data_IF_647778942812
#
_entry.id   IF_647778942812
#
_cell.length_a   1.000
_cell.length_b   1.000
_cell.length_c   1.000
_cell.angle_alpha   90.00
_cell.angle_beta   90.00
_cell.angle_gamma   90.00
#
_symmetry.space_group_name_H-M   'P 1'
#
loop_
_entity.id
_entity.type
_entity.pdbx_description
1 polymer ?
#
# COMPACT_ATOMS: atom_id res chain seq x y z
N UNK A 1 -6.11 -3.52 -14.97
CA UNK A 1 -4.89 -3.92 -14.51
C UNK A 1 -4.80 -3.20 -13.18
N UNK A 2 -3.70 -4.11 -12.30
CA UNK A 2 -3.92 -3.33 -11.07
C UNK A 2 -2.10 -2.46 -10.58
N UNK A 3 -2.18 -1.69 -10.05
CA UNK A 3 -0.64 -1.34 -9.14
C UNK A 3 -0.78 -1.28 -8.05
N UNK A 4 0.76 -1.52 -7.68
CA UNK A 4 0.77 -1.44 -6.21
C UNK A 4 1.20 0.08 -5.95
N UNK A 5 0.58 0.55 -4.92
CA UNK A 5 1.09 1.89 -3.78
C UNK A 5 0.78 2.08 -2.98
N UNK A 6 0.71 3.46 -2.49
CA UNK A 6 0.29 3.75 -0.70
C UNK A 6 -1.18 4.49 -1.40
N UNK A 7 -2.21 4.88 -0.52
CA UNK A 7 -3.00 5.79 -0.09
C UNK A 7 -2.64 6.61 0.48
N UNK A 8 -2.97 7.76 0.82
CA UNK A 8 -3.07 8.19 2.14
C UNK A 8 -4.22 8.62 2.01
N UNK A 9 -5.69 8.90 3.10
CA UNK A 9 -6.32 9.45 3.91
C UNK A 9 -6.32 10.10 4.62
N UNK A 10 -6.90 10.91 4.92
CA UNK A 10 -7.25 11.89 6.53
C UNK A 10 -8.03 11.16 6.95
N UNK A 11 -8.03 11.06 8.49
CA UNK A 11 -8.74 10.56 9.58
C UNK A 11 -9.92 11.97 9.92
N UNK A 12 -10.83 11.05 11.30
CA UNK A 12 -11.58 12.25 11.64
C UNK A 12 -10.72 13.22 12.99
N UNK A 13 -9.55 13.58 12.94
CA UNK A 13 -8.90 13.99 13.95
C UNK A 13 -7.26 15.00 12.72
N UNK A 14 -7.99 15.26 11.55
CA UNK A 14 -7.54 15.49 11.18
C UNK A 14 -5.86 14.86 10.78
N UNK A 15 -5.60 14.07 11.24
CA UNK A 15 -3.90 12.58 10.95
C UNK A 15 -3.75 12.61 9.48
N UNK A 16 -2.78 11.76 9.13
CA UNK A 16 -2.71 11.34 8.05
C UNK A 16 -2.97 9.60 8.67
N UNK A 17 -3.61 8.65 7.72
CA UNK A 17 -3.56 7.45 7.68
C UNK A 17 -3.08 6.90 6.31
N UNK A 18 -2.03 5.96 6.39
CA UNK A 18 -1.06 5.38 5.01
C UNK A 18 -1.55 4.14 5.43
N UNK A 19 -1.54 3.32 4.03
CA UNK A 19 -2.27 2.00 3.52
C UNK A 19 -1.50 1.87 2.50
N UNK A 20 -1.09 0.57 2.05
CA UNK A 20 -0.75 -0.27 1.05
C UNK A 20 -2.49 -0.39 0.26
N UNK A 21 -2.14 -0.34 -0.99
CA UNK A 21 -3.39 -0.31 -1.81
C UNK A 21 -2.67 -0.73 -3.26
N UNK A 22 -3.76 -1.91 -4.17
CA UNK A 22 -4.25 -2.36 -5.18
C UNK A 22 -4.85 -1.36 -6.31
N UNK A 23 -5.36 -0.46 -6.37
CA UNK A 23 -5.78 -0.67 -7.40
C UNK A 23 -6.12 -0.79 -8.68
N UNK A 24 -7.77 -1.12 -9.40
CA UNK A 24 -7.54 -1.01 -10.58
C UNK A 24 -7.52 -0.05 -11.43
N UNK A 25 -6.48 0.10 -12.57
CA UNK A 25 -6.87 1.23 -13.59
C UNK A 25 -7.22 0.52 -15.07
N UNK A 26 -8.07 1.18 -15.63
CA UNK A 26 -8.50 0.81 -16.92
C UNK A 26 -7.08 1.10 -17.96
N UNK A 27 -6.76 2.45 -18.08
CA UNK A 27 -5.37 2.29 -18.60
C UNK A 27 -4.22 3.10 -18.04
N UNK A 28 -2.99 2.32 -17.85
CA UNK A 28 -1.95 3.05 -16.52
C UNK A 28 -1.41 4.51 -17.67
N UNK A 29 -1.62 4.53 -18.90
CA UNK A 29 -0.73 5.23 -19.41
C UNK A 29 -1.88 6.63 -19.56
N UNK A 30 -2.70 6.37 -19.20
CA UNK A 30 -4.10 7.75 -18.69
C UNK A 30 -4.91 7.58 -17.70
N UNK A 31 -4.53 7.05 -16.66
CA UNK A 31 -4.81 7.38 -15.42
C UNK A 31 -6.17 8.45 -15.00
N UNK A 32 -7.40 8.12 -15.25
CA UNK A 32 -8.85 8.99 -14.57
C UNK A 32 -9.56 8.67 -13.91
N UNK A 33 -9.37 7.20 -13.50
CA UNK A 33 -10.19 6.40 -12.19
C UNK A 33 -9.77 5.45 -12.01
N UNK A 34 -9.59 5.19 -10.75
CA UNK A 34 -8.91 3.88 -9.91
C UNK A 34 -10.34 3.34 -9.49
N UNK A 35 -10.02 1.98 -9.05
CA UNK A 35 -11.36 1.10 -8.64
C UNK A 35 -10.58 0.56 -7.33
N UNK A 36 -10.94 1.09 -6.19
CA UNK A 36 -10.44 0.65 -4.91
C UNK A 36 -11.17 -0.39 -4.38
N UNK A 37 -9.99 -1.11 -4.05
CA UNK A 37 -10.92 -2.87 -3.17
C UNK A 37 -10.58 -3.02 -1.82
N UNK A 38 -10.94 -2.42 -0.56
CA UNK A 38 -10.13 -2.09 0.30
C UNK A 38 -11.01 -3.49 1.31
N UNK A 39 -10.37 -3.96 1.84
CA UNK A 39 -10.78 -5.23 2.82
C UNK A 39 -12.11 -4.95 3.42
N UNK A 40 -12.96 -5.58 3.91
CA UNK A 40 -14.39 -5.48 4.32
C UNK A 40 -13.72 -5.09 6.00
N UNK A 41 -14.39 -4.36 6.34
CA UNK A 41 -13.84 -3.92 8.13
C UNK A 41 -12.71 -3.06 8.35
N UNK A 42 -11.98 -2.81 7.05
CA UNK A 42 -10.55 -2.38 7.53
C UNK A 42 -10.17 -0.76 7.53
N UNK A 43 -9.66 -0.70 8.11
CA UNK A 43 -9.75 0.89 8.41
C UNK A 43 -9.54 2.17 7.50
N UNK A 44 -9.07 1.82 6.08
CA UNK A 44 -8.83 2.25 5.15
C UNK A 44 -10.30 2.32 4.19
N UNK A 45 -11.38 1.23 4.00
CA UNK A 45 -12.22 0.97 4.06
C UNK A 45 -13.40 2.29 4.89
N UNK A 46 -13.35 1.79 5.94
CA UNK A 46 -14.20 2.93 7.14
C UNK A 46 -13.97 4.29 6.26
N UNK A 47 -12.59 4.54 6.42
CA UNK A 47 -12.33 6.17 6.23
C UNK A 47 -12.72 6.65 4.54
N UNK A 48 -12.40 6.02 3.89
CA UNK A 48 -13.00 6.21 2.64
C UNK A 48 -14.62 5.77 2.42
N UNK A 49 -15.28 5.47 2.94
CA UNK A 49 -16.54 5.29 3.15
C UNK A 49 -16.98 6.81 3.70
N UNK A 50 -16.49 7.41 4.97
CA UNK A 50 -16.58 8.09 5.72
C UNK A 50 -16.32 9.49 4.84
N UNK A 51 -15.09 9.68 4.66
CA UNK A 51 -14.38 10.58 3.88
C UNK A 51 -14.00 10.06 2.50
N UNK A 52 -14.82 10.81 1.34
CA UNK A 52 -14.47 9.96 -0.11
C UNK A 52 -13.66 10.68 -0.57
N UNK A 53 -12.72 11.04 -0.33
CA UNK A 53 -11.48 11.91 -0.44
C UNK A 53 -10.19 10.85 -0.29
N UNK A 54 -9.11 11.03 -0.96
CA UNK A 54 -7.48 10.61 -0.97
C UNK A 54 -6.54 11.05 -2.13
N UNK A 55 -5.37 10.58 -1.87
CA UNK A 55 -4.15 10.54 -2.67
C UNK A 55 -3.83 8.84 -2.57
N UNK A 56 -3.57 8.53 -4.16
CA UNK A 56 -3.43 7.59 -4.64
C UNK A 56 -1.70 8.01 -4.94
N UNK A 57 -0.77 6.84 -4.73
CA UNK A 57 0.80 7.14 -4.59
C UNK A 57 1.20 6.09 -5.47
N UNK A 58 1.96 6.47 -6.25
CA UNK A 58 3.13 5.38 -7.18
C UNK A 58 4.41 5.58 -6.55
N UNK A 59 5.26 4.64 -5.70
CA UNK A 59 6.72 4.94 -4.97
C UNK A 59 7.37 3.77 -5.56
N UNK A 60 8.93 4.09 -5.81
CA UNK A 60 9.37 3.05 -5.54
C UNK A 60 10.30 2.96 -4.03
N UNK A 61 9.49 3.48 -3.13
CA UNK A 61 10.12 3.01 -1.78
C UNK A 61 9.32 1.65 -1.00
N UNK A 62 9.51 0.88 -0.86
CA UNK A 62 9.39 -0.21 -1.12
C UNK A 62 9.56 -0.67 0.80
N UNK A 63 10.08 -0.09 1.56
CA UNK A 63 10.16 0.21 2.85
C UNK A 63 9.06 0.47 3.67
N UNK A 64 8.43 2.01 2.72
CA UNK A 64 7.36 2.70 3.47
C UNK A 64 6.26 2.21 3.59
N UNK A 65 6.50 0.81 2.25
CA UNK A 65 5.72 -0.12 1.80
C UNK A 65 5.45 -1.26 2.69
N UNK A 66 6.57 -1.67 2.96
CA UNK A 66 6.60 -2.76 4.06
C UNK A 66 6.18 -1.88 5.45
N UNK A 67 6.44 -0.97 6.08
CA UNK A 67 6.02 -0.39 6.87
C UNK A 67 4.78 -0.67 7.12
N UNK A 68 4.18 0.34 5.95
CA UNK A 68 2.68 0.12 5.80
C UNK A 68 2.07 -0.75 5.99
N UNK A 69 1.96 -1.93 5.86
CA UNK A 69 1.63 -3.44 5.80
C UNK A 69 2.05 -3.84 7.24
N UNK A 70 2.95 -3.70 7.57
CA UNK A 70 3.77 -4.54 9.33
C UNK A 70 3.06 -3.72 10.09
N UNK A 71 3.14 -2.54 10.09
CA UNK A 71 2.49 -1.18 11.19
C UNK A 71 2.90 -0.02 11.13
N UNK A 72 2.34 0.49 11.54
CA UNK A 72 2.67 2.33 11.40
C UNK A 72 3.93 2.58 11.41
N UNK A 73 4.61 2.78 10.70
CA UNK A 73 6.19 3.48 11.26
C UNK A 73 6.27 4.47 12.30
N UNK A 74 7.53 4.35 13.00
CA UNK A 74 7.70 5.25 14.36
C UNK A 74 8.03 6.74 13.85
N UNK A 75 8.61 6.99 13.04
CA UNK A 75 8.23 8.11 11.82
C UNK A 75 7.47 8.34 10.82
N UNK A 76 6.48 9.27 10.69
CA UNK A 76 5.98 9.51 9.68
C UNK A 76 6.49 10.23 8.66
N UNK A 77 6.03 9.51 7.74
CA UNK A 77 6.90 9.97 5.98
C UNK A 77 6.60 11.59 5.81
N UNK A 78 7.53 12.50 5.17
CA UNK A 78 7.26 13.67 4.95
C UNK A 78 6.07 13.69 3.89
N UNK A 79 5.12 14.75 4.63
CA UNK A 79 3.59 14.77 3.68
C UNK A 79 3.37 16.29 3.24
N UNK A 80 2.37 16.81 2.33
CA UNK A 80 2.59 18.18 2.24
C UNK A 80 0.77 18.28 2.08
N UNK A 81 -0.03 18.75 2.04
CA UNK A 81 -1.60 18.90 1.94
C UNK A 81 -1.80 19.17 0.33
N UNK A 82 -2.41 18.03 0.07
CA UNK A 82 -3.36 18.14 -1.55
C UNK A 82 -4.10 19.55 -2.17
N UNK A 83 -4.14 19.60 -3.16
CA UNK A 83 -4.54 21.02 -3.85
C UNK A 83 -5.73 20.72 -3.58
N UNK A 84 -6.56 19.74 -4.38
CA UNK A 84 -8.12 19.83 -4.19
C UNK A 84 -8.93 18.74 -3.75
N UNK A 85 -8.07 18.04 -2.87
CA UNK A 85 -9.19 16.98 -1.74
C UNK A 85 -8.91 17.44 -0.55
N UNK A 86 -9.36 17.18 0.58
CA UNK A 86 -8.74 16.62 2.08
C UNK A 86 -7.97 15.46 1.52
N UNK A 87 -6.98 16.13 1.96
CA UNK A 87 -5.54 14.77 2.17
C UNK A 87 -4.00 15.11 1.64
N UNK A 88 -3.64 14.12 1.57
CA UNK A 88 -1.77 14.94 2.27
C UNK A 88 -1.19 13.49 1.13
N UNK A 89 -0.25 14.48 0.19
CA UNK A 89 0.84 13.70 -0.86
C UNK A 89 2.07 13.88 -0.12
N UNK A 90 2.50 12.39 -0.04
CA UNK A 90 3.57 11.35 -0.08
C UNK A 90 5.11 12.60 -0.36
N UNK A 91 5.46 12.58 -0.21
CA UNK A 91 6.44 14.28 -1.02
C UNK A 91 7.80 13.41 -1.69
N UNK A 92 8.18 12.32 -1.23
CA UNK A 92 8.76 11.08 -2.02
C UNK A 92 8.51 10.17 -2.90
N UNK A 93 7.16 10.18 -2.64
CA UNK A 93 6.02 9.39 -4.11
C UNK A 93 6.86 10.04 -5.34
N UNK A 94 6.65 8.72 -6.14
CA UNK A 94 6.97 9.20 -7.98
C UNK A 94 6.03 10.24 -8.29
N UNK A 95 5.07 9.93 -7.78
CA UNK A 95 3.52 10.40 -8.70
C UNK A 95 2.11 10.21 -7.51
N UNK A 96 1.62 11.22 -7.94
CA UNK A 96 0.32 11.50 -6.77
C UNK A 96 -0.82 11.66 -7.22
N UNK A 97 -2.05 10.75 -7.16
CA UNK A 97 -3.00 11.05 -7.94
C UNK A 97 -4.28 11.74 -6.90
N UNK A 98 -4.55 12.84 -7.10
CA UNK A 98 -5.85 13.07 -6.12
C UNK A 98 -7.09 12.71 -6.39
N UNK A 99 -7.78 11.72 -5.40
CA UNK A 99 -9.29 11.58 -5.90
C UNK A 99 -10.14 11.88 -5.37
N UNK A 100 -11.86 11.54 -5.79
CA UNK A 100 -12.51 11.49 -5.04
C UNK A 100 -13.30 10.17 -5.33
N UNK A 101 -14.08 9.88 -4.13
CA UNK A 101 -15.04 8.20 -4.70
C UNK A 101 -16.56 8.88 -4.81
N UNK A 102 -16.77 8.28 -5.80
CA UNK A 102 -18.35 8.54 -7.01
C UNK A 102 -19.19 7.99 -6.75
N UNK A 103 -18.87 5.97 -5.96
CA UNK A 103 -19.65 5.43 -6.51
C UNK A 103 -19.20 4.35 -5.25
N UNK A 104 -19.86 4.22 -4.39
CA UNK A 104 -19.38 2.80 -3.46
C UNK A 104 -20.52 1.84 -3.78
N UNK A 105 -19.76 0.73 -4.14
CA UNK A 105 -20.91 -0.60 -4.08
C UNK A 105 -20.03 -1.42 -3.31
N UNK A 106 -21.12 -1.81 -1.76
CA UNK A 106 -20.46 -2.53 -0.54
C UNK A 106 -21.24 -3.66 -0.31
N UNK A 107 -21.78 -4.37 -1.21
CA UNK A 107 -22.69 -5.27 -1.18
C UNK A 107 -22.73 -6.49 -1.97
N UNK A 108 -21.24 -6.89 -2.23
CA UNK A 108 -20.67 -8.08 -2.37
C UNK A 108 -19.44 -7.96 -1.48
N UNK A 109 -18.45 -9.32 -1.21
CA UNK A 109 -17.38 -9.39 -0.27
C UNK A 109 -16.51 -8.70 -0.06
N UNK A 110 -16.29 -8.00 -1.55
CA UNK A 110 -15.46 -6.99 -1.66
C UNK A 110 -15.82 -5.64 -1.89
N UNK A 111 -15.61 -4.80 -1.18
CA UNK A 111 -16.01 -3.42 -1.49
C UNK A 111 -15.20 -3.04 -2.69
N UNK A 112 -16.61 -2.50 -3.34
CA UNK A 112 -15.67 -1.44 -4.68
C UNK A 112 -16.27 -0.14 -4.66
N UNK A 113 -14.74 0.80 -4.42
CA UNK A 113 -14.76 2.30 -4.69
C UNK A 113 -14.58 2.85 -5.91
N UNK A 114 -15.15 3.25 -6.90
CA UNK A 114 -15.42 3.96 -8.07
C UNK A 114 -14.55 5.54 -7.85
N UNK A 115 -13.31 5.53 -7.34
CA UNK A 115 -12.51 7.19 -7.78
C UNK A 115 -12.58 7.54 -9.44
N UNK A 116 -12.95 8.57 -9.19
CA UNK A 116 -12.75 10.21 -10.09
C UNK A 116 -11.04 10.68 -10.06
N UNK A 117 -9.92 10.52 -10.41
CA UNK A 117 -9.10 11.68 -10.46
C UNK A 117 -9.46 12.95 -10.41
N UNK A 118 -8.96 13.98 -9.51
CA UNK A 118 -9.03 15.43 -9.40
C UNK A 118 -7.63 16.17 -9.90
N UNK A 119 -6.96 15.49 -9.14
CA UNK A 119 -5.80 16.36 -9.83
C UNK A 119 -4.14 14.98 -9.58
N UNK A 120 -3.42 15.19 -11.06
CA UNK A 120 -1.87 14.07 -10.59
C UNK A 120 -0.71 15.46 -10.75
N UNK A 121 -0.01 14.54 -9.84
CA UNK A 121 1.47 14.82 -9.65
C UNK A 121 2.75 14.59 -10.10
N UNK A 122 3.45 14.66 -10.54
CA UNK A 122 4.83 14.23 -10.35
C UNK A 122 5.71 15.15 -9.54
N UNK A 123 5.77 14.11 -8.67
CA UNK A 123 7.23 14.77 -7.86
C UNK A 123 8.70 14.01 -8.00
N UNK A 124 8.94 13.27 -8.41
CA UNK A 124 10.30 12.34 -8.68
C UNK A 124 10.20 11.40 -9.92
N UNK A 125 10.78 11.20 -10.61
CA UNK A 125 11.33 9.64 -11.53
C UNK A 125 11.21 8.94 -10.73
N UNK A 126 10.35 7.95 -11.36
CA UNK A 126 10.74 6.12 -10.83
C UNK A 126 12.45 5.82 -10.81
N UNK A 127 12.87 5.15 -10.45
CA UNK A 127 14.28 4.79 -10.46
C UNK A 127 14.00 3.41 -11.29
N UNK A 128 13.19 2.25 -11.37
CA UNK A 128 13.42 1.43 -12.47
C UNK A 128 12.96 0.05 -11.74
N UNK A 129 12.91 -1.21 -12.49
CA UNK A 129 12.13 -2.52 -11.69
C UNK A 129 13.77 -2.80 -11.00
N UNK A 130 13.48 -3.42 -10.05
CA UNK A 130 14.10 -3.76 -8.73
C UNK A 130 13.65 -5.25 -8.23
N UNK A 131 14.41 -6.18 -8.36
CA UNK A 131 13.62 -7.83 -8.24
C UNK A 131 13.91 -7.57 -6.58
N UNK A 132 14.91 -7.22 -5.86
CA UNK A 132 14.33 -7.25 -4.07
C UNK A 132 12.97 -6.44 -3.81
N UNK A 133 12.69 -5.40 -4.93
CA UNK A 133 11.55 -4.61 -3.93
C UNK A 133 10.17 -5.26 -4.74
N UNK A 134 10.86 -6.03 -5.77
CA UNK A 134 9.18 -6.43 -6.31
C UNK A 134 9.75 -8.00 -5.10
N UNK A 135 10.30 -8.64 -4.45
CA UNK A 135 10.15 -9.50 -3.42
C UNK A 135 9.75 -9.08 -2.47
N UNK A 136 9.66 -7.92 -1.77
CA UNK A 136 9.03 -7.45 -0.72
C UNK A 136 7.65 -6.83 -0.86
N UNK A 137 7.53 -6.64 -1.85
CA UNK A 137 5.62 -6.79 -2.08
C UNK A 137 5.37 -7.91 -2.25
N UNK A 138 6.06 -8.80 -2.73
CA UNK A 138 5.20 -10.58 -2.70
C UNK A 138 5.27 -10.66 -1.30
N UNK A 139 6.34 -10.34 -0.10
CA UNK A 139 6.39 -11.00 1.12
C UNK A 139 5.59 -9.76 1.94
N UNK A 140 4.97 -8.70 1.57
CA UNK A 140 4.19 -8.10 1.89
C UNK A 140 2.55 -8.25 1.93
N UNK A 141 2.33 -9.19 0.73
CA UNK A 141 1.31 -9.73 0.38
C UNK A 141 1.20 -11.12 1.36
N UNK A 142 2.39 -12.03 1.51
CA UNK A 142 1.86 -13.03 2.36
C UNK A 142 1.72 -12.48 3.36
N UNK A 143 2.32 -11.30 4.24
CA UNK A 143 2.10 -11.28 5.40
C UNK A 143 0.77 -10.62 6.14
N UNK A 144 0.53 -10.54 5.06
CA UNK A 144 -1.37 -9.52 5.28
C UNK A 144 -2.33 -10.80 4.80
N UNK A 145 -1.49 -11.64 4.59
CA UNK A 145 -2.93 -13.02 4.45
C UNK A 145 -2.42 -14.15 5.38
N UNK A 146 -1.12 -13.99 6.89
CA UNK A 146 -1.07 -15.22 7.58
C UNK A 146 -2.54 -15.43 8.25
N UNK A 147 -3.15 -14.74 8.07
CA UNK A 147 -4.59 -15.12 8.66
C UNK A 147 -5.30 -16.27 8.20
N UNK A 148 -5.11 -16.48 6.67
CA UNK A 148 -5.80 -17.32 5.61
C UNK A 148 -4.82 -18.35 5.26
N UNK A 149 -3.38 -18.31 5.55
CA UNK A 149 -2.58 -19.35 4.58
C UNK A 149 -2.07 -19.72 5.82
N UNK A 150 -1.39 -20.96 5.28
CA UNK A 150 -0.90 -21.91 5.95
C UNK A 150 1.05 -21.44 6.28
N UNK A 151 1.19 -21.90 7.47
CA UNK A 151 2.12 -21.10 7.81
C UNK A 151 3.76 -21.80 7.46
N UNK A 152 3.72 -22.71 7.36
CA UNK A 152 4.60 -23.19 6.54
C UNK A 152 5.07 -23.24 5.06
N UNK A 153 4.19 -23.02 4.37
CA UNK A 153 3.81 -23.02 3.19
C UNK A 153 3.89 -21.17 2.61
N UNK A 154 3.53 -20.71 3.85
CA UNK A 154 4.26 -18.87 3.74
C UNK A 154 5.82 -18.86 4.01
N UNK A 155 6.61 -19.80 4.94
CA UNK A 155 7.84 -19.94 5.11
C UNK A 155 8.04 -20.33 4.13
N UNK A 156 7.93 -21.05 3.34
CA UNK A 156 8.75 -21.45 2.36
C UNK A 156 8.62 -20.91 0.71
N UNK A 157 7.57 -19.61 0.43
CA UNK A 157 7.42 -18.98 -0.30
C UNK A 157 8.38 -17.86 0.47
N UNK A 158 8.08 -17.13 1.23
CA UNK A 158 9.39 -15.94 1.79
C UNK A 158 10.95 -16.37 1.58
N UNK A 159 11.26 -18.02 1.92
CA UNK A 159 12.86 -18.31 1.95
C UNK A 159 12.73 -18.46 -0.12
N UNK A 160 11.49 -18.48 -1.01
CA UNK A 160 11.72 -18.58 -2.23
C UNK A 160 11.93 -16.63 -2.74
N UNK A 161 11.87 -15.93 -2.27
CA UNK A 161 12.10 -15.03 -2.64
C UNK A 161 13.43 -14.36 -2.31
N UNK A 162 14.19 -14.78 -1.20
CA UNK A 162 15.42 -14.56 -0.18
C UNK A 162 16.92 -14.48 -1.43
N UNK A 163 16.89 -15.24 -2.65
CA UNK A 163 17.71 -15.29 -3.97
C UNK A 163 17.49 -14.02 -4.60
N UNK A 164 16.24 -13.18 -4.43
CA UNK A 164 16.30 -11.99 -5.18
C UNK A 164 16.62 -10.52 -4.35
N UNK A 165 16.40 -10.85 -3.05
CA UNK A 165 16.91 -9.92 -1.90
C UNK A 165 18.34 -9.82 -2.27
N UNK A 166 18.82 -10.81 -1.81
CA UNK A 166 20.45 -11.31 -2.00
C UNK A 166 21.28 -10.86 -2.80
N UNK A 167 20.47 -11.07 -4.53
CA UNK A 167 21.14 -10.18 -5.40
C UNK A 167 21.27 -8.93 -6.08
N UNK A 168 19.94 -8.41 -5.83
CA UNK A 168 19.69 -6.90 -6.14
C UNK A 168 19.49 -6.26 -5.12
N UNK A 169 19.21 -5.61 -3.71
CA UNK A 169 18.79 -5.26 -2.67
C UNK A 169 19.62 -4.17 -2.08
N UNK A 170 19.51 -3.08 -2.33
CA UNK A 170 20.43 -2.11 -1.28
C UNK A 170 20.15 -2.25 -0.15
N UNK A 171 20.84 -1.34 0.90
CA UNK A 171 20.07 -1.45 2.10
C UNK A 171 18.16 -1.12 2.43
N UNK A 172 17.51 -0.34 1.38
CA UNK A 172 16.28 0.07 1.79
C UNK A 172 15.81 -1.56 1.46
N UNK A 173 15.91 -2.35 0.53
CA UNK A 173 14.98 -3.48 0.39
C UNK A 173 15.62 -4.42 1.53
N UNK A 174 17.04 -4.73 1.54
CA UNK A 174 17.22 -5.43 2.95
C UNK A 174 16.34 -5.23 4.18
N UNK A 175 16.12 -3.92 4.81
CA UNK A 175 15.32 -3.56 5.49
C UNK A 175 14.26 -3.89 5.53
N UNK A 176 13.54 -3.71 4.21
CA UNK A 176 12.24 -3.65 4.11
C UNK A 176 11.96 -5.35 4.52
N UNK A 177 12.69 -6.27 3.50
CA UNK A 177 12.36 -7.76 3.74
C UNK A 177 12.61 -8.22 5.12
N UNK A 178 13.79 -8.14 6.03
CA UNK A 178 14.07 -8.06 7.17
C UNK A 178 12.89 -8.20 8.21
N UNK A 179 12.38 -6.58 8.02
CA UNK A 179 11.16 -6.15 8.87
C UNK A 179 9.97 -7.17 8.65
N UNK A 180 9.74 -7.70 7.73
CA UNK A 180 8.46 -8.35 6.89
C UNK A 180 8.94 -9.78 7.45
N UNK A 181 10.07 -10.60 7.18
CA UNK A 181 10.65 -11.76 8.15
C UNK A 181 10.11 -11.42 9.64
N UNK A 182 11.03 -10.36 10.13
CA UNK A 182 10.77 -10.73 11.84
C UNK A 182 9.31 -10.45 12.17
N UNK A 183 8.56 -9.70 11.64
CA UNK A 183 6.83 -9.47 11.97
C UNK A 183 6.16 -10.72 11.61
N UNK A 184 6.35 -11.10 10.83
CA UNK A 184 6.10 -12.83 10.17
C UNK A 184 6.42 -13.59 11.37
N UNK A 185 7.46 -13.72 11.86
CA UNK A 185 7.89 -14.62 12.85
C UNK A 185 7.01 -14.18 14.34
N UNK A 186 6.77 -13.35 14.36
CA UNK A 186 6.59 -12.85 16.17
C UNK A 186 4.57 -12.90 16.23
N UNK A 187 4.38 -12.71 14.53
CA UNK A 187 2.55 -13.08 14.74
C UNK A 187 2.56 -14.63 14.71
N UNK A 188 3.70 -15.43 14.21
CA UNK A 188 3.27 -17.04 13.64
C UNK A 188 3.34 -17.58 15.49
N UNK A 189 3.95 -16.98 16.02
CA UNK A 189 4.24 -17.12 17.61
C UNK A 189 3.15 -16.84 18.36
N UNK A 190 1.94 -15.91 18.25
CA UNK A 190 0.99 -15.68 18.99
C UNK A 190 -0.46 -16.73 18.73
N UNK A 191 -0.74 -17.48 19.48
CA UNK A 191 -1.66 -18.65 19.89
C UNK A 191 -2.96 -17.48 19.38
N UNK A 192 -4.02 -17.59 18.38
CA UNK A 192 -4.85 -17.08 17.93
C UNK A 192 -6.36 -17.25 19.00
N UNK A 193 -6.31 -16.39 19.72
CA UNK A 193 -7.18 -16.44 21.07
C UNK A 193 -8.46 -15.65 20.55
#
# INVERSE_FOLDING_TARGET
MILEGLLTTRTADDDVHIAAMGPEVADPRSMTHLILKPFQGSRTGSLLTSQSEGVFHLTDDVLLFAKAVTGMPDKLPQTRPADTVSGWILEDACEAFEFRIEKADTTGERCRLHARIQKSHFNRPFRGFNRAAHAVIEAAILFSRLHLLDAEDVQRQLESLRPLVTKTAGEQEQQAFDLILDQTEKRSFKPTT
#
